data_IF_344128921801
#
_entry.id   IF_344128921801
#
_cell.length_a   1.000
_cell.length_b   1.000
_cell.length_c   1.000
_cell.angle_alpha   90.00
_cell.angle_beta   90.00
_cell.angle_gamma   90.00
#
_symmetry.space_group_name_H-M   'P 1'
#
loop_
_entity.id
_entity.type
_entity.pdbx_description
1 polymer ?
#
# COMPACT_ATOMS: atom_id res chain seq x y z
N UNK A 1 -5.44 17.78 3.28
CA UNK A 1 -4.58 17.43 3.80
C UNK A 1 -3.43 16.20 2.84
N UNK A 2 -2.50 16.59 2.32
CA UNK A 2 -2.32 15.23 1.54
C UNK A 2 -0.74 14.68 2.29
N UNK A 3 -0.93 13.10 1.70
CA UNK A 3 0.25 13.07 2.32
C UNK A 3 1.18 12.85 0.82
N UNK A 4 2.77 12.91 1.25
CA UNK A 4 3.63 12.81 0.76
C UNK A 4 4.62 11.86 1.55
N UNK A 5 5.10 10.47 0.92
CA UNK A 5 6.47 10.00 0.99
C UNK A 5 7.81 10.52 0.40
N UNK A 6 8.80 10.09 1.75
CA UNK A 6 10.30 10.53 1.02
C UNK A 6 10.54 9.29 -0.07
N UNK A 7 11.70 9.47 -0.59
CA UNK A 7 11.78 8.46 -1.81
C UNK A 7 11.12 8.34 -3.18
N UNK A 8 10.11 9.31 -3.18
CA UNK A 8 9.06 9.70 -4.00
C UNK A 8 8.06 8.20 -4.07
N UNK A 9 8.07 7.44 -2.69
CA UNK A 9 6.84 6.40 -2.67
C UNK A 9 5.75 6.38 -3.00
N UNK A 10 5.21 7.75 -3.00
CA UNK A 10 3.50 8.19 -3.15
C UNK A 10 3.32 10.05 -2.80
N UNK A 11 2.39 10.34 -3.37
CA UNK A 11 1.94 11.69 -3.70
C UNK A 11 0.46 11.94 -3.57
N UNK A 12 0.02 12.18 -2.97
CA UNK A 12 -1.42 12.67 -3.27
C UNK A 12 -2.40 12.55 -1.84
N UNK A 13 -3.70 12.56 -2.07
CA UNK A 13 -4.31 13.07 -0.92
C UNK A 13 -4.17 11.10 -0.10
N UNK A 14 -4.72 11.43 1.22
CA UNK A 14 -5.02 10.18 2.30
C UNK A 14 -5.74 9.84 1.52
N UNK A 15 -7.05 9.90 1.55
CA UNK A 15 -7.91 9.05 0.64
C UNK A 15 -7.77 8.34 -0.97
N UNK A 16 -6.91 9.09 -1.15
CA UNK A 16 -5.95 8.25 -1.93
C UNK A 16 -5.23 6.94 -1.74
N UNK A 17 -4.34 7.39 -0.70
CA UNK A 17 -3.70 6.20 -0.35
C UNK A 17 -4.43 5.08 0.53
N UNK A 18 -5.56 5.40 0.85
CA UNK A 18 -6.53 4.60 1.37
C UNK A 18 -7.07 3.38 0.60
N UNK A 19 -7.80 3.83 -1.06
CA UNK A 19 -7.78 3.43 -2.26
C UNK A 19 -6.44 2.71 -2.58
N UNK A 20 -5.23 3.10 -2.49
CA UNK A 20 -4.44 2.03 -2.95
C UNK A 20 -4.13 0.92 -1.95
N UNK A 21 -4.42 1.42 -0.33
CA UNK A 21 -4.29 0.36 0.22
C UNK A 21 -5.29 -0.90 -0.02
N UNK A 22 -6.69 -0.11 -0.05
CA UNK A 22 -7.76 -1.16 -0.22
C UNK A 22 -7.76 -2.16 -2.00
N UNK A 23 -6.91 -1.81 -2.72
CA UNK A 23 -6.50 -2.76 -3.87
C UNK A 23 -5.78 -3.83 -3.14
N UNK A 24 -4.73 -3.19 -2.48
CA UNK A 24 -3.68 -4.09 -2.09
C UNK A 24 -4.48 -5.54 -0.93
N UNK A 25 -5.26 -4.69 -0.35
CA UNK A 25 -6.06 -5.92 0.64
C UNK A 25 -6.61 -6.69 0.02
N UNK A 26 -7.37 -6.11 -0.98
CA UNK A 26 -8.22 -7.01 -1.89
C UNK A 26 -7.14 -7.97 -2.84
N UNK A 27 -6.16 -7.48 -3.33
CA UNK A 27 -5.22 -8.55 -3.96
C UNK A 27 -4.73 -9.23 -2.83
N UNK A 28 -4.11 -9.24 -1.91
CA UNK A 28 -4.17 -10.19 -0.58
C UNK A 28 -5.49 -10.68 -0.07
N UNK A 29 -6.50 -11.09 -0.74
CA UNK A 29 -7.44 -11.50 -0.88
C UNK A 29 -8.22 -10.91 0.64
N UNK A 30 -7.78 -9.79 0.90
CA UNK A 30 -8.46 -9.16 2.45
C UNK A 30 -9.41 -8.20 1.75
N UNK A 31 -9.48 -7.40 2.81
CA UNK A 31 -10.50 -5.41 2.82
C UNK A 31 -9.97 -4.95 3.70
N UNK A 32 -9.79 -3.52 3.29
CA UNK A 32 -9.31 -2.18 4.00
C UNK A 32 -11.08 -1.30 4.12
N UNK A 33 -10.95 -0.62 5.30
CA UNK A 33 -11.58 -0.06 5.04
C UNK A 33 -11.52 1.31 4.24
N UNK A 34 -12.73 1.75 3.65
CA UNK A 34 -14.12 1.59 3.82
C UNK A 34 -14.54 0.14 2.75
N UNK A 35 -15.13 -0.93 3.51
CA UNK A 35 -15.28 -2.23 3.14
C UNK A 35 -16.19 -1.76 1.73
N UNK A 36 -16.48 -2.98 1.02
CA UNK A 36 -17.62 -3.37 -0.09
C UNK A 36 -18.94 -4.09 1.04
N UNK A 37 -18.50 -4.90 1.75
CA UNK A 37 -19.53 -5.53 2.76
C UNK A 37 -19.89 -4.11 3.54
N UNK A 38 -21.22 -3.84 3.92
CA UNK A 38 -21.07 -2.82 5.12
C UNK A 38 -21.66 -3.25 6.17
N UNK A 39 -21.37 -4.65 6.51
CA UNK A 39 -21.84 -5.17 7.77
C UNK A 39 -20.33 -5.38 8.59
N UNK A 40 -18.90 -4.93 7.62
CA UNK A 40 -17.63 -5.58 8.19
C UNK A 40 -17.50 -4.08 9.22
N UNK A 41 -16.91 -4.56 10.17
CA UNK A 41 -16.07 -3.04 11.20
C UNK A 41 -16.03 -2.05 10.22
N UNK A 42 -15.95 -0.95 10.51
CA UNK A 42 -15.49 0.55 9.72
C UNK A 42 -14.19 0.79 10.18
N UNK A 43 -13.92 0.08 11.07
CA UNK A 43 -12.31 0.41 12.11
C UNK A 43 -11.10 -0.16 11.51
N UNK A 44 -11.49 -1.69 11.08
CA UNK A 44 -10.83 -2.68 11.24
C UNK A 44 -10.53 -3.34 9.71
N UNK A 45 -9.17 -3.42 9.38
CA UNK A 45 -8.42 -4.32 8.20
C UNK A 45 -8.68 -5.69 8.34
N UNK A 46 -8.90 -6.42 7.46
CA UNK A 46 -8.91 -8.26 7.45
C UNK A 46 -7.98 -8.56 6.43
N UNK A 47 -7.60 -9.96 6.83
CA UNK A 47 -7.07 -11.04 5.46
C UNK A 47 -7.56 -11.91 5.38
N UNK A 48 -7.45 -12.65 4.47
CA UNK A 48 -7.61 -14.12 3.83
C UNK A 48 -6.86 -15.12 5.33
N UNK A 49 -7.13 -15.87 5.92
CA UNK A 49 -6.33 -17.36 6.55
C UNK A 49 -5.09 -17.43 6.04
N UNK A 50 -4.62 -17.45 5.11
CA UNK A 50 -3.77 -17.34 4.26
C UNK A 50 -2.34 -16.28 5.08
N UNK A 51 -2.97 -14.87 5.28
CA UNK A 51 -1.73 -13.85 5.75
C UNK A 51 -2.02 -13.76 6.89
N UNK A 52 -0.67 -13.71 7.54
CA UNK A 52 -0.61 -13.09 9.22
C UNK A 52 0.60 -12.33 9.32
N UNK A 53 0.71 -12.19 10.03
CA UNK A 53 2.34 -10.49 10.52
C UNK A 53 3.57 -11.63 10.46
N UNK A 54 3.50 -13.04 10.73
CA UNK A 54 4.83 -13.22 11.14
C UNK A 54 4.91 -14.13 9.57
N UNK A 55 4.28 -14.14 9.06
CA UNK A 55 4.14 -14.72 7.02
C UNK A 55 4.21 -13.53 6.42
N UNK A 56 3.82 -12.38 6.11
CA UNK A 56 4.02 -11.52 5.55
C UNK A 56 3.56 -9.89 6.65
N UNK A 57 5.40 -9.58 7.06
CA UNK A 57 5.19 -8.80 7.41
C UNK A 57 5.54 -7.38 7.00
N UNK A 58 5.74 -7.31 5.53
CA UNK A 58 5.65 -6.26 4.67
C UNK A 58 4.14 -5.63 5.10
N UNK A 59 3.82 -6.69 4.29
CA UNK A 59 2.10 -6.36 4.08
C UNK A 59 1.42 -6.05 5.37
N UNK A 60 2.02 -6.29 6.22
CA UNK A 60 1.26 -6.10 7.84
C UNK A 60 2.02 -4.28 8.33
N UNK A 61 3.16 -4.02 7.78
CA UNK A 61 3.67 -2.97 8.27
C UNK A 61 3.16 -1.50 7.15
N UNK A 62 2.73 -2.32 6.08
CA UNK A 62 2.33 -1.44 4.94
C UNK A 62 0.61 -1.15 5.17
N UNK A 63 -0.13 -1.86 6.01
CA UNK A 63 -1.35 -1.64 6.78
C UNK A 63 -1.24 -0.92 8.06
N UNK A 64 -0.44 -0.93 8.61
CA UNK A 64 -0.49 -0.63 10.15
C UNK A 64 0.18 0.47 10.30
N UNK A 65 1.41 0.91 9.62
CA UNK A 65 2.01 2.13 10.15
C UNK A 65 1.12 3.71 10.38
N UNK A 66 1.71 4.53 10.84
CA UNK A 66 1.26 5.98 10.91
C UNK A 66 0.97 6.61 9.62
N UNK A 67 0.55 6.84 9.49
CA UNK A 67 0.39 7.85 7.65
C UNK A 67 0.45 9.41 7.99
N UNK A 68 0.32 9.73 9.30
CA UNK A 68 0.96 11.44 9.43
C UNK A 68 2.55 11.93 9.94
N UNK A 69 3.21 10.99 11.04
CA UNK A 69 4.10 10.73 11.60
C UNK A 69 4.92 9.35 11.69
N UNK A 70 4.56 8.63 10.65
CA UNK A 70 5.27 7.24 10.56
C UNK A 70 6.25 7.00 9.27
N UNK A 71 7.17 6.11 10.06
CA UNK A 71 8.10 5.69 9.31
C UNK A 71 8.44 4.04 8.71
N UNK A 72 9.07 3.26 7.75
CA UNK A 72 8.67 2.38 7.62
C UNK A 72 10.36 2.01 7.43
N UNK A 73 11.11 1.19 8.24
CA UNK A 73 12.27 0.96 8.73
C UNK A 73 13.35 0.91 7.12
N UNK A 74 14.28 0.71 6.70
CA UNK A 74 14.83 0.01 5.51
C UNK A 74 15.04 -1.00 4.97
N UNK A 75 15.13 -2.11 6.62
CA UNK A 75 15.12 -3.24 6.22
C UNK A 75 13.47 -4.37 6.37
N UNK A 76 12.57 -3.50 6.46
CA UNK A 76 11.06 -3.50 6.67
C UNK A 76 10.66 -2.93 5.04
N UNK A 77 11.11 -1.82 4.22
CA UNK A 77 11.07 -1.60 3.13
C UNK A 77 11.53 -2.45 1.59
N UNK A 78 12.45 -3.32 2.46
CA UNK A 78 13.11 -4.64 1.35
C UNK A 78 11.60 -5.80 1.87
N UNK A 79 11.07 -5.81 2.42
CA UNK A 79 9.58 -6.86 2.99
C UNK A 79 8.49 -6.43 2.46
N UNK A 80 8.20 -5.09 2.51
CA UNK A 80 7.05 -4.31 2.07
C UNK A 80 7.25 -4.50 0.31
N UNK A 81 8.30 -3.68 -0.18
CA UNK A 81 8.53 -4.24 -1.57
C UNK A 81 8.58 -5.38 -1.87
N UNK A 82 9.24 -6.61 -1.53
CA UNK A 82 8.82 -8.00 -2.20
C UNK A 82 7.58 -8.61 -2.28
N UNK A 83 6.59 -8.22 -0.85
CA UNK A 83 5.26 -8.48 -0.98
C UNK A 83 4.56 -7.84 -1.69
N UNK A 84 4.63 -6.54 -1.97
CA UNK A 84 3.33 -5.77 -3.21
C UNK A 84 4.09 -6.43 -4.62
N UNK A 85 5.12 -6.44 -4.65
CA UNK A 85 5.93 -7.32 -6.02
C UNK A 85 5.06 -8.73 -6.33
N UNK A 86 5.17 -9.22 -4.99
CA UNK A 86 4.27 -10.61 -5.89
C UNK A 86 2.79 -10.32 -5.37
N UNK A 87 1.88 -9.31 -5.54
CA UNK A 87 1.01 -8.48 -5.80
C UNK A 87 0.39 -7.72 -7.41
N UNK A 88 1.50 -7.28 -8.00
CA UNK A 88 1.24 -6.99 -9.04
C UNK A 88 0.15 -7.64 -9.93
N UNK A 89 0.47 -8.80 -10.50
CA UNK A 89 -0.62 -9.28 -11.24
C UNK A 89 -1.87 -9.40 -10.75
N UNK A 90 -1.87 -9.79 -9.76
CA UNK A 90 -3.56 -9.55 -9.04
C UNK A 90 -4.15 -7.96 -8.87
N UNK A 91 -3.27 -7.41 -8.66
CA UNK A 91 -3.88 -5.73 -8.58
C UNK A 91 -3.87 -5.30 -10.13
N UNK A 92 -3.16 -6.25 -10.76
CA UNK A 92 -3.65 -5.70 -12.35
C UNK A 92 -4.62 -6.39 -12.83
N UNK A 93 -5.37 -7.46 -12.57
CA UNK A 93 -6.31 -8.29 -12.89
C UNK A 93 -7.60 -7.54 -11.61
N UNK A 94 -7.45 -6.87 -10.92
CA UNK A 94 -8.84 -5.83 -10.02
C UNK A 94 -8.59 -4.98 -10.52
N UNK A 95 -7.67 -4.35 -10.76
CA UNK A 95 -7.92 -2.61 -11.76
C UNK A 95 -8.44 -2.58 -13.34
N UNK A 96 -8.54 -4.02 -13.75
CA UNK A 96 -9.20 -3.77 -15.22
C UNK A 96 -10.27 -3.12 -14.91
N UNK A 97 -10.00 -1.85 -15.80
CA UNK A 97 -11.37 -1.13 -16.11
C UNK A 97 -11.63 0.30 -15.11
N UNK A 98 -10.62 0.65 -14.27
CA UNK A 98 -10.66 1.24 -13.47
C UNK A 98 -9.40 2.27 -14.07
N UNK A 99 -8.49 3.04 -13.59
CA UNK A 99 -7.78 4.05 -13.02
C UNK A 99 -7.55 4.13 -11.58
N UNK A 100 -8.73 4.16 -10.75
CA UNK A 100 -9.00 4.84 -9.25
C UNK A 100 -9.21 5.79 -8.98
N UNK A 101 -9.07 6.65 -10.30
CA UNK A 101 -9.97 8.22 -9.96
C UNK A 101 -8.71 8.97 -9.85
N UNK A 102 -8.39 10.42 -9.26
CA UNK A 102 -7.85 11.26 -8.61
C UNK A 102 -6.46 11.51 -8.85
N UNK A 103 -5.33 11.52 -7.62
CA UNK A 103 -4.42 11.29 -7.83
C UNK A 103 -3.65 9.67 -8.05
N UNK A 104 -4.82 8.40 -7.99
CA UNK A 104 -4.33 7.16 -8.33
C UNK A 104 -3.98 7.41 -9.69
N UNK A 105 -5.07 7.74 -10.48
CA UNK A 105 -5.29 8.17 -12.10
C UNK A 105 -4.11 8.76 -13.01
N UNK A 106 -3.75 9.85 -12.00
CA UNK A 106 -2.77 10.70 -12.43
C UNK A 106 -1.68 9.85 -12.12
N UNK A 107 -1.41 9.42 -11.52
CA UNK A 107 -0.09 8.71 -11.38
C UNK A 107 -0.03 7.21 -12.13
N UNK A 108 -0.97 7.11 -13.60
CA UNK A 108 -1.41 6.10 -14.10
C UNK A 108 -2.01 4.78 -13.58
N UNK A 109 -2.30 5.03 -12.38
CA UNK A 109 -3.07 3.82 -11.97
C UNK A 109 -2.69 3.18 -11.03
N UNK A 110 -3.01 2.15 -10.20
CA UNK A 110 -2.98 1.41 -9.11
C UNK A 110 -1.91 0.73 -9.39
N UNK A 111 -1.42 -0.30 -10.44
CA UNK A 111 -0.10 -0.98 -10.89
C UNK A 111 0.95 -0.08 -10.89
N UNK A 112 1.02 1.48 -11.94
CA UNK A 112 2.24 1.98 -11.29
C UNK A 112 2.37 3.18 -10.19
N UNK A 113 1.41 3.22 -9.46
CA UNK A 113 1.49 3.61 -7.76
C UNK A 113 2.21 2.51 -7.11
N UNK A 114 2.10 1.04 -7.51
CA UNK A 114 1.87 0.06 -6.69
C UNK A 114 3.88 0.11 -6.94
N UNK A 115 4.25 0.09 -8.27
CA UNK A 115 5.71 0.00 -8.67
C UNK A 115 6.61 1.23 -8.32
N UNK A 116 5.73 2.36 -7.91
CA UNK A 116 6.37 3.85 -7.77
C UNK A 116 6.67 3.46 -6.28
N UNK A 117 5.89 2.93 -5.16
CA UNK A 117 5.95 2.72 -3.75
C UNK A 117 7.07 1.71 -3.43
N UNK A 118 7.13 0.63 -4.70
CA UNK A 118 7.97 -0.74 -4.34
C UNK A 118 9.41 -0.01 -4.78
N UNK A 119 9.31 0.99 -5.51
CA UNK A 119 10.47 1.73 -6.06
C UNK A 119 11.04 2.81 -4.73
N UNK A 120 10.31 3.67 -4.38
CA UNK A 120 10.43 4.17 -2.84
C UNK A 120 11.12 3.24 -2.04
N UNK A 121 10.29 2.02 -1.84
CA UNK A 121 10.80 1.49 -0.28
C UNK A 121 12.19 0.81 -0.56
N UNK A 122 13.01 0.20 -2.31
CA UNK A 122 14.05 -0.20 -3.10
C UNK A 122 14.90 0.80 -2.60
N UNK A 123 14.66 1.93 -2.58
CA UNK A 123 15.43 3.41 -3.04
C UNK A 123 15.81 3.41 -1.11
N UNK A 124 14.77 3.73 -0.36
CA UNK A 124 15.31 3.90 0.94
C UNK A 124 15.98 2.71 1.64
N UNK A 125 15.53 1.44 0.91
CA UNK A 125 16.46 0.26 1.95
C UNK A 125 18.00 0.56 0.75
N UNK A 126 18.16 0.75 -0.38
CA UNK A 126 19.43 0.91 -0.72
C UNK A 126 20.31 2.04 -0.09
N UNK A 127 19.61 3.03 0.00
CA UNK A 127 20.19 4.24 0.93
C UNK A 127 20.46 4.26 2.57
N UNK A 128 19.96 3.13 3.19
CA UNK A 128 19.95 2.68 4.37
C UNK A 128 19.21 3.43 5.37
N UNK A 129 18.13 4.13 4.79
CA UNK A 129 17.49 5.09 5.11
C UNK A 129 15.84 4.64 5.10
N UNK A 130 15.13 5.40 6.44
CA UNK A 130 13.82 4.71 6.43
C UNK A 130 12.79 5.83 5.88
N UNK A 131 11.53 5.21 5.28
CA UNK A 131 10.95 5.62 4.04
C UNK A 131 9.73 6.49 5.43
N UNK A 132 10.35 7.86 5.23
CA UNK A 132 9.12 8.49 6.17
C UNK A 132 7.30 9.00 5.19
N UNK A 133 6.67 9.15 6.28
CA UNK A 133 5.14 9.58 5.59
C UNK A 133 5.18 10.97 6.32
N UNK A 134 4.63 12.03 5.81
CA UNK A 134 3.95 13.42 6.16
C UNK A 134 3.49 14.22 5.06
#
# INVERSE_FOLDING_TARGET
MGLDTSHNAFHGAYSSFNRFRKVVAEAAGGSYPPHKDENMDKENWYWDSSYSKEANPGLYEFFNHSDCDGEISPEMCVKVADELEKLLPRIEELSKGTDGGGHIARDGGFVEVTKRFITGCRSAAGENEPLIFG
#
